data_IF_759281627911
#
_entry.id   IF_759281627911
#
_cell.length_a   1.000
_cell.length_b   1.000
_cell.length_c   1.000
_cell.angle_alpha   90.00
_cell.angle_beta   90.00
_cell.angle_gamma   90.00
#
_symmetry.space_group_name_H-M   'P 1'
#
loop_
_entity.id
_entity.type
_entity.pdbx_description
1 polymer ?
#
# COMPACT_ATOMS: atom_id res chain seq x y z
N UNK A 1 25.00 -16.96 30.10
CA UNK A 1 23.96 -15.91 29.18
C UNK A 1 25.06 -14.44 29.41
N UNK A 2 26.31 -14.11 29.28
CA UNK A 2 26.83 -12.74 29.60
C UNK A 2 27.20 -12.30 28.30
N UNK A 3 27.97 -13.32 27.54
CA UNK A 3 28.91 -13.17 26.74
C UNK A 3 28.01 -12.51 25.29
N UNK A 4 27.03 -13.03 24.94
CA UNK A 4 26.29 -12.41 23.54
C UNK A 4 25.81 -11.32 23.66
N UNK A 5 25.46 -10.19 24.83
CA UNK A 5 25.20 -9.45 24.98
C UNK A 5 26.35 -8.44 24.74
N UNK A 6 27.29 -8.55 25.51
CA UNK A 6 28.78 -7.69 25.45
C UNK A 6 29.11 -7.86 24.07
N UNK A 7 29.38 -9.23 23.27
CA UNK A 7 29.57 -9.03 21.84
C UNK A 7 28.90 -8.21 21.24
N UNK A 8 27.61 -7.80 21.32
CA UNK A 8 26.57 -6.66 21.12
C UNK A 8 26.87 -5.53 20.67
N UNK A 9 27.11 -5.10 22.11
CA UNK A 9 27.35 -3.71 22.90
C UNK A 9 28.85 -3.49 22.58
N UNK A 10 29.71 -4.31 21.96
CA UNK A 10 30.98 -3.91 21.65
C UNK A 10 31.21 -3.87 19.61
N UNK A 11 30.17 -4.65 19.06
CA UNK A 11 29.76 -4.65 17.60
C UNK A 11 29.42 -3.15 17.76
N UNK A 12 27.79 -2.54 18.28
CA UNK A 12 27.91 -1.30 18.37
C UNK A 12 29.06 -0.30 18.60
N UNK A 13 29.84 -0.39 19.59
CA UNK A 13 30.98 0.30 20.04
C UNK A 13 31.78 0.68 19.00
N UNK A 14 32.17 -0.44 18.16
CA UNK A 14 33.15 -0.11 17.07
C UNK A 14 32.51 0.08 15.76
N UNK A 15 31.15 -0.32 15.57
CA UNK A 15 30.48 0.37 14.96
C UNK A 15 30.53 2.09 14.82
N UNK A 16 30.05 2.40 16.10
CA UNK A 16 30.81 3.95 16.42
C UNK A 16 31.77 4.79 16.27
N UNK A 17 32.91 4.08 15.94
CA UNK A 17 34.35 4.61 15.91
C UNK A 17 34.76 4.25 14.59
N UNK A 18 34.04 3.70 13.55
CA UNK A 18 34.54 3.77 12.22
C UNK A 18 32.82 4.38 11.56
N UNK A 19 33.59 5.87 11.74
CA UNK A 19 32.14 6.88 11.13
C UNK A 19 31.69 6.63 9.48
N UNK A 20 30.94 5.75 9.93
CA UNK A 20 29.92 5.14 8.53
C UNK A 20 28.93 5.40 8.61
N UNK A 21 27.97 5.85 7.67
CA UNK A 21 26.29 5.79 7.77
C UNK A 21 25.89 6.93 8.74
N UNK A 22 25.77 8.16 7.44
CA UNK A 22 24.21 8.89 7.70
C UNK A 22 23.16 7.95 8.10
N UNK A 23 21.91 8.06 8.53
CA UNK A 23 20.91 7.86 8.70
C UNK A 23 20.49 7.02 9.50
N UNK A 24 20.06 7.17 10.72
CA UNK A 24 19.67 6.10 11.74
C UNK A 24 17.95 6.50 11.54
N UNK A 25 17.12 5.71 10.57
CA UNK A 25 15.86 5.89 10.83
C UNK A 25 15.38 4.65 12.23
N UNK A 26 14.50 5.59 13.48
CA UNK A 26 14.15 4.92 14.13
C UNK A 26 12.33 4.36 13.38
N UNK A 27 12.69 3.10 12.90
CA UNK A 27 11.58 2.37 12.47
C UNK A 27 10.93 2.08 13.50
N UNK A 28 9.38 2.60 14.01
CA UNK A 28 8.73 1.85 14.82
C UNK A 28 8.72 0.30 14.22
N UNK A 29 9.33 -0.03 15.57
CA UNK A 29 9.03 -2.00 15.63
C UNK A 29 7.23 -2.07 15.43
N UNK A 30 7.55 -2.55 14.84
CA UNK A 30 5.87 -3.66 14.33
C UNK A 30 5.44 -4.61 15.37
N UNK A 31 4.40 -4.16 16.39
CA UNK A 31 4.32 -5.19 17.34
C UNK A 31 3.94 -7.06 16.83
N UNK A 32 5.05 -7.80 16.92
CA UNK A 32 4.32 -9.12 16.53
C UNK A 32 3.02 -10.11 16.55
N UNK A 33 3.10 -10.34 16.38
CA UNK A 33 1.17 -11.26 16.48
C UNK A 33 1.82 -12.29 15.57
N UNK A 34 1.93 -13.13 16.26
CA UNK A 34 2.57 -14.79 15.76
C UNK A 34 1.52 -15.63 15.26
N UNK A 35 0.14 -14.74 14.89
CA UNK A 35 -1.02 -16.12 14.32
C UNK A 35 -1.52 -14.11 13.64
N UNK A 36 -1.61 -13.10 13.20
CA UNK A 36 -2.46 -12.62 12.28
C UNK A 36 -2.16 -12.87 11.18
N UNK A 37 -2.65 -13.79 10.26
CA UNK A 37 -1.67 -13.76 8.72
C UNK A 37 -2.28 -12.40 8.02
N UNK A 38 -2.97 -11.98 7.93
CA UNK A 38 -3.29 -10.85 6.97
C UNK A 38 -2.59 -9.12 7.96
N UNK A 39 -1.48 -9.09 7.65
CA UNK A 39 -1.65 -7.49 7.96
C UNK A 39 -2.23 -6.25 6.76
N UNK A 40 -3.20 -5.71 7.00
CA UNK A 40 -4.12 -4.62 6.34
C UNK A 40 -4.39 -3.42 6.96
N UNK A 41 -4.23 -2.36 5.95
CA UNK A 41 -4.81 -0.94 6.15
C UNK A 41 -5.98 -0.87 5.74
N UNK A 42 -6.54 0.10 6.57
CA UNK A 42 -7.92 0.92 6.02
C UNK A 42 -7.77 1.97 4.98
N UNK A 43 -8.62 2.19 3.79
CA UNK A 43 -7.83 3.19 3.65
C UNK A 43 -9.43 3.72 2.53
N UNK A 44 -9.09 4.71 2.16
CA UNK A 44 -11.01 5.50 1.77
C UNK A 44 -10.44 6.01 0.33
N UNK A 45 -10.79 5.96 -1.30
CA UNK A 45 -10.90 6.16 -2.51
C UNK A 45 -12.16 7.07 -2.94
N UNK A 46 -12.36 8.56 -3.31
CA UNK A 46 -13.11 9.00 -4.22
C UNK A 46 -13.79 10.34 -3.08
N UNK A 47 -14.86 10.65 -3.62
CA UNK A 47 -15.77 11.96 -2.94
C UNK A 47 -17.09 11.91 -3.08
N UNK A 48 -18.18 11.08 -2.72
CA UNK A 48 -17.08 11.06 -0.79
C UNK A 48 -16.78 9.85 -0.83
N UNK A 49 -15.87 9.52 0.24
CA UNK A 49 -14.99 8.61 0.67
C UNK A 49 -15.41 7.08 0.15
N UNK A 50 -15.19 6.25 -0.01
CA UNK A 50 -15.60 4.65 -0.12
C UNK A 50 -14.13 3.93 0.64
N UNK A 51 -14.70 3.49 1.46
CA UNK A 51 -13.98 2.48 2.46
C UNK A 51 -13.21 1.51 1.58
N UNK A 52 -11.85 0.92 1.66
CA UNK A 52 -11.23 -0.12 1.38
C UNK A 52 -10.36 -0.93 2.38
N UNK A 53 -10.23 -1.90 2.76
CA UNK A 53 -9.46 -2.93 3.31
C UNK A 53 -8.13 -3.44 2.59
N UNK A 54 -7.10 -3.02 2.90
CA UNK A 54 -5.52 -3.22 1.85
C UNK A 54 -4.68 -3.81 2.39
N UNK A 55 -4.32 -5.16 1.36
CA UNK A 55 -2.94 -5.81 2.14
C UNK A 55 -2.05 -4.90 1.97
N UNK A 56 -0.58 -4.99 2.85
CA UNK A 56 0.43 -4.07 2.25
C UNK A 56 1.52 -4.99 1.64
N UNK A 57 1.61 -4.71 0.57
CA UNK A 57 2.47 -5.32 -0.67
C UNK A 57 3.98 -5.09 -1.43
N UNK A 58 4.92 -5.44 -0.56
CA UNK A 58 6.34 -4.74 -0.86
C UNK A 58 6.58 -5.43 -2.18
N UNK A 59 5.98 -6.58 -2.96
CA UNK A 59 6.57 -6.84 -3.96
C UNK A 59 5.82 -5.93 -5.28
N UNK A 60 4.84 -5.79 -5.05
CA UNK A 60 4.21 -4.97 -5.96
C UNK A 60 4.52 -3.07 -6.15
N UNK A 61 4.13 -2.44 -7.20
CA UNK A 61 4.41 -0.98 -6.74
C UNK A 61 2.49 -0.23 -7.11
N UNK A 62 1.82 -1.52 -7.11
CA UNK A 62 0.40 -0.68 -7.74
C UNK A 62 -0.80 -0.86 -6.68
N UNK A 63 -1.70 0.18 -6.49
CA UNK A 63 -2.72 0.07 -6.14
C UNK A 63 -3.50 -0.80 -6.59
N UNK A 64 -4.27 -1.75 -6.00
CA UNK A 64 -5.52 -2.44 -6.87
C UNK A 64 -6.74 -2.52 -6.28
N UNK A 65 -7.82 -2.03 -6.86
CA UNK A 65 -9.08 -1.86 -5.84
C UNK A 65 -10.37 -2.86 -6.70
N UNK A 66 -11.06 -3.47 -6.04
CA UNK A 66 -12.12 -4.02 -6.51
C UNK A 66 -13.14 -3.10 -7.45
N UNK A 67 -13.86 -3.41 -8.43
CA UNK A 67 -14.62 -2.71 -8.73
C UNK A 67 -15.92 -2.81 -8.98
N UNK A 68 -16.72 -2.15 -8.66
CA UNK A 68 -18.35 -2.12 -9.40
C UNK A 68 -18.39 -3.02 -10.84
N UNK A 69 -17.56 -2.59 -11.74
CA UNK A 69 -18.07 -3.04 -13.17
C UNK A 69 -17.25 -4.78 -13.18
N UNK A 70 -17.21 -5.22 -12.12
CA UNK A 70 -16.74 -6.56 -12.40
C UNK A 70 -17.88 -7.42 -12.43
N UNK A 71 -17.32 -8.17 -13.17
CA UNK A 71 -18.92 -9.36 -13.91
C UNK A 71 -19.35 -10.41 -12.46
N UNK A 72 -20.98 -10.53 -12.20
CA UNK A 72 -21.11 -11.27 -11.37
C UNK A 72 -20.85 -12.61 -11.32
N UNK A 73 -20.07 -13.52 -12.26
CA UNK A 73 -19.53 -14.53 -11.80
C UNK A 73 -18.80 -14.63 -10.86
N UNK A 74 -17.72 -13.61 -10.69
CA UNK A 74 -16.76 -13.37 -9.68
C UNK A 74 -16.75 -13.54 -8.16
N UNK A 75 -17.01 -14.45 -7.81
CA UNK A 75 -17.22 -14.67 -6.26
C UNK A 75 -16.39 -13.79 -5.26
N UNK A 76 -14.97 -13.65 -5.57
CA UNK A 76 -14.05 -12.88 -4.79
C UNK A 76 -14.83 -11.06 -4.77
N UNK A 77 -15.62 -10.39 -5.99
CA UNK A 77 -15.82 -9.25 -5.65
C UNK A 77 -17.01 -9.16 -5.24
N UNK A 78 -17.94 -10.32 -5.43
CA UNK A 78 -19.52 -10.09 -4.21
C UNK A 78 -19.44 -10.15 -2.92
N UNK A 79 -17.79 -10.69 -2.24
CA UNK A 79 -17.57 -10.54 -1.30
C UNK A 79 -16.95 -9.31 -0.48
N UNK A 80 -16.15 -8.75 -1.49
CA UNK A 80 -15.70 -7.30 -0.86
C UNK A 80 -16.19 -6.22 -1.39
N UNK A 81 -15.83 -5.43 -0.82
CA UNK A 81 -16.01 -3.74 -1.19
C UNK A 81 -15.62 -3.31 -2.76
N UNK A 82 -16.41 -2.26 -3.15
CA UNK A 82 -16.40 -2.26 -4.16
C UNK A 82 -16.50 -0.75 -4.99
N UNK A 83 -15.18 -0.43 -5.06
CA UNK A 83 -15.29 1.14 -5.67
C UNK A 83 -16.59 1.71 -6.79
N UNK A 84 -17.06 2.19 -6.86
CA UNK A 84 -18.41 2.85 -7.54
C UNK A 84 -17.30 4.20 -8.10
N UNK A 85 -17.14 4.25 -9.84
CA UNK A 85 -16.47 5.41 -10.22
C UNK A 85 -17.95 6.38 -10.31
N UNK A 86 -19.03 5.76 -10.62
CA UNK A 86 -20.08 7.14 -10.74
C UNK A 86 -20.52 7.31 -9.58
N UNK A 87 -19.79 7.17 -8.36
CA UNK A 87 -19.96 8.18 -7.29
C UNK A 87 -19.29 8.44 -6.45
N UNK A 88 -17.98 9.32 -7.43
CA UNK A 88 -17.08 9.85 -7.03
C UNK A 88 -16.96 11.23 -7.96
N UNK A 89 -17.23 12.27 -7.39
CA UNK A 89 -16.91 13.27 -7.89
C UNK A 89 -15.54 13.87 -7.88
N UNK A 90 -14.45 12.85 -7.74
CA UNK A 90 -12.85 13.01 -8.11
C UNK A 90 -12.64 12.49 -9.34
N UNK A 91 -13.26 11.34 -9.61
CA UNK A 91 -13.15 10.26 -10.36
C UNK A 91 -12.79 10.87 -11.45
N UNK A 92 -11.32 10.41 -12.38
CA UNK A 92 -10.74 10.34 -13.64
C UNK A 92 -11.14 9.30 -14.07
N UNK A 93 -11.23 8.98 -15.14
CA UNK A 93 -10.85 7.98 -16.49
C UNK A 93 -9.45 8.10 -17.42
N UNK A 94 -8.76 6.57 -17.18
CA UNK A 94 -7.56 6.65 -17.76
C UNK A 94 -7.96 5.54 -18.72
N UNK A 95 -7.81 6.61 -20.07
CA UNK A 95 -8.25 5.78 -21.57
C UNK A 95 -7.22 4.25 -21.83
N UNK A 96 -6.49 3.89 -20.41
CA UNK A 96 -5.68 2.04 -20.89
C UNK A 96 -6.74 1.39 -20.07
N UNK A 97 -6.82 0.43 -21.20
CA UNK A 97 -7.72 -0.38 -21.00
C UNK A 97 -7.23 -1.68 -20.13
N UNK A 98 -5.88 -1.58 -19.92
CA UNK A 98 -5.06 -1.94 -18.42
C UNK A 98 -5.08 -1.00 -17.55
N UNK A 99 -6.61 -0.75 -16.07
CA UNK A 99 -6.61 -0.26 -15.22
C UNK A 99 -5.57 0.52 -14.60
N UNK A 100 -5.45 1.77 -14.96
CA UNK A 100 -4.47 2.86 -14.67
C UNK A 100 -5.22 3.98 -13.93
N UNK A 101 -5.82 4.18 -13.05
CA UNK A 101 -7.34 4.87 -13.01
C UNK A 101 -6.73 6.34 -11.95
N UNK A 102 -7.03 7.41 -11.88
CA UNK A 102 -6.93 8.53 -10.86
C UNK A 102 -7.99 8.90 -9.92
N UNK A 103 -7.74 9.13 -8.91
CA UNK A 103 -8.51 9.68 -7.71
C UNK A 103 -7.95 10.05 -6.76
N UNK A 104 -7.94 10.63 -5.38
CA UNK A 104 -7.81 11.02 -4.41
C UNK A 104 -8.49 10.40 -3.79
N UNK A 105 -7.35 9.49 -2.65
CA UNK A 105 -7.85 9.13 -1.17
C UNK A 105 -7.30 9.29 -0.42
N UNK A 106 -7.74 8.62 0.68
CA UNK A 106 -7.07 8.90 2.40
C UNK A 106 -5.99 6.85 2.82
N UNK A 107 -5.26 7.58 2.89
CA UNK A 107 -4.29 6.14 3.38
C UNK A 107 -3.82 6.38 4.63
N UNK A 108 -4.08 5.81 5.82
CA UNK A 108 -4.06 5.93 7.16
C UNK A 108 -3.78 7.53 7.55
N UNK A 109 -4.93 8.10 7.26
CA UNK A 109 -5.17 9.78 7.57
C UNK A 109 -4.35 10.67 7.09
N UNK A 110 -3.89 10.07 5.20
CA UNK A 110 -2.62 11.03 4.48
C UNK A 110 -3.91 11.17 3.20
N UNK A 111 -4.00 12.27 3.02
CA UNK A 111 -5.10 12.72 2.14
C UNK A 111 -4.14 12.95 0.34
N UNK A 112 -3.99 11.49 -0.62
CA UNK A 112 -3.17 11.74 -1.45
C UNK A 112 -3.70 12.02 -2.79
N UNK A 113 -3.59 12.89 -3.15
CA UNK A 113 -4.25 13.59 -4.11
C UNK A 113 -3.27 12.75 -5.71
N UNK A 114 -4.25 12.91 -6.63
CA UNK A 114 -4.34 12.53 -8.09
C UNK A 114 -3.66 11.08 -8.38
N UNK A 115 -3.56 10.17 -7.36
CA UNK A 115 -3.44 9.10 -7.28
C UNK A 115 -3.98 7.86 -8.23
N UNK A 116 -2.97 6.87 -8.82
CA UNK A 116 -3.28 6.12 -9.28
C UNK A 116 -3.90 4.89 -9.33
N UNK A 117 -4.80 4.19 -9.72
CA UNK A 117 -5.42 2.69 -9.24
C UNK A 117 -5.87 1.96 -10.39
N UNK A 118 -5.76 1.07 -10.18
CA UNK A 118 -5.95 0.08 -10.72
C UNK A 118 -7.68 -0.82 -10.44
N UNK A 119 -8.68 -0.72 -11.44
CA UNK A 119 -9.98 -1.29 -11.04
C UNK A 119 -9.76 -2.75 -11.32
N UNK A 120 -9.91 -3.31 -10.48
CA UNK A 120 -10.24 -5.39 -10.93
C UNK A 120 -11.57 -4.79 -11.13
N UNK A 121 -11.66 -5.25 -12.16
CA UNK A 121 -13.29 -5.91 -13.28
C UNK A 121 -13.11 -7.66 -13.27
N UNK A 122 -11.67 -8.27 -12.88
CA UNK A 122 -11.77 -9.98 -12.91
C UNK A 122 -10.71 -10.23 -11.91
N UNK A 123 -11.37 -10.52 -10.66
CA UNK A 123 -10.47 -11.01 -9.44
C UNK A 123 -10.51 -12.75 -9.81
N UNK A 124 -9.42 -13.43 -10.53
CA UNK A 124 -9.44 -15.15 -10.60
C UNK A 124 -8.72 -15.51 -9.31
N UNK A 125 -7.85 -15.06 -8.52
CA UNK A 125 -7.11 -15.38 -7.10
C UNK A 125 -7.97 -16.48 -6.36
N UNK A 126 -8.48 -17.64 -6.26
CA UNK A 126 -9.27 -18.24 -4.98
C UNK A 126 -8.38 -17.20 -3.84
N UNK A 127 -7.43 -17.12 -3.35
CA UNK A 127 -7.05 -16.13 -2.31
C UNK A 127 -7.74 -15.16 -1.84
N UNK A 128 -8.25 -14.23 -2.77
CA UNK A 128 -9.42 -13.50 -2.84
C UNK A 128 -10.76 -13.55 -2.43
N UNK A 129 -10.95 -14.98 -2.01
CA UNK A 129 -12.25 -15.53 -1.38
C UNK A 129 -12.01 -15.74 -0.25
N UNK A 130 -10.77 -16.07 0.51
CA UNK A 130 -11.02 -15.96 1.56
C UNK A 130 -10.32 -15.03 2.48
N UNK A 131 -9.98 -13.92 1.69
CA UNK A 131 -9.17 -12.51 2.08
C UNK A 131 -10.06 -12.07 3.39
N UNK A 132 -9.46 -11.57 4.22
CA UNK A 132 -9.88 -10.53 5.28
C UNK A 132 -10.18 -9.32 4.57
N UNK A 133 -9.22 -8.53 3.67
CA UNK A 133 -9.06 -7.38 2.65
C UNK A 133 -9.66 -7.18 1.51
N UNK A 134 -9.78 -6.17 0.78
CA UNK A 134 -10.56 -5.96 -0.15
C UNK A 134 -9.63 -6.06 -1.28
N UNK A 135 -8.36 -5.64 -1.31
CA UNK A 135 -7.41 -6.03 -2.33
C UNK A 135 -6.27 -5.84 -2.06
N UNK A 136 -4.71 -5.06 -2.77
CA UNK A 136 -3.39 -4.62 -2.94
C UNK A 136 -3.09 -3.11 -2.95
N UNK A 137 -2.69 -2.76 -1.57
CA UNK A 137 -2.01 -1.77 -1.47
C UNK A 137 -0.37 -1.68 -1.67
N UNK A 138 0.68 -1.54 -3.10
CA UNK A 138 1.53 -1.95 -3.62
C UNK A 138 2.20 -1.25 -2.89
N UNK A 139 3.68 -1.21 -1.83
CA UNK A 139 4.94 -0.32 -1.73
C UNK A 139 5.65 -0.35 -2.29
N UNK A 140 5.71 -1.53 -3.79
CA UNK A 140 6.96 -1.29 -4.20
C UNK A 140 7.68 -0.33 -5.38
N UNK A 141 8.83 -0.47 -5.80
CA UNK A 141 9.43 0.90 -6.57
C UNK A 141 8.59 0.29 -8.20
N UNK A 142 8.53 1.73 -8.66
CA UNK A 142 7.89 2.02 -9.97
C UNK A 142 8.42 0.90 -11.01
N UNK A 143 7.79 0.26 -11.78
CA UNK A 143 8.17 -0.71 -12.96
C UNK A 143 8.23 0.06 -14.34
N UNK A 144 7.98 1.09 -14.38
CA UNK A 144 7.94 1.77 -16.18
C UNK A 144 7.97 3.21 -15.44
N UNK A 145 8.40 3.86 -16.84
CA UNK A 145 8.35 5.61 -16.43
C UNK A 145 7.11 5.94 -16.94
N UNK A 146 7.10 6.90 -16.09
CA UNK A 146 5.01 7.74 -15.93
C UNK A 146 4.22 7.01 -14.91
N UNK A 147 5.03 5.83 -14.16
CA UNK A 147 3.85 5.17 -13.20
C UNK A 147 4.48 5.82 -11.58
N UNK A 148 3.68 6.30 -10.73
CA UNK A 148 3.80 6.74 -9.55
C UNK A 148 3.18 6.04 -8.41
N UNK A 149 3.96 5.08 -8.01
CA UNK A 149 3.13 4.07 -6.56
C UNK A 149 2.45 5.03 -5.69
N UNK A 150 1.77 4.55 -4.42
CA UNK A 150 1.11 5.52 -3.64
C UNK A 150 2.16 6.23 -3.23
N UNK A 151 3.32 5.67 -2.39
CA UNK A 151 4.01 6.38 -1.46
C UNK A 151 5.24 7.28 -2.30
N UNK A 152 5.30 6.90 -3.63
CA UNK A 152 5.83 8.30 -4.17
C UNK A 152 4.93 9.24 -4.47
N UNK A 153 4.25 9.03 -4.44
CA UNK A 153 2.95 9.98 -4.28
C UNK A 153 2.57 10.80 -3.03
N UNK A 154 2.96 10.36 -1.78
CA UNK A 154 2.97 11.21 -0.76
C UNK A 154 4.20 11.73 -0.34
N UNK A 155 5.39 11.24 -0.96
CA UNK A 155 6.65 11.55 -1.14
C UNK A 155 6.79 12.86 -1.97
N UNK A 156 6.15 13.02 -3.08
CA UNK A 156 6.00 14.72 -3.88
C UNK A 156 4.88 15.73 -3.39
N UNK A 157 4.30 15.35 -2.74
CA UNK A 157 3.00 15.97 -2.03
C UNK A 157 3.67 16.06 0.01
N UNK A 158 4.78 16.36 -0.02
CA UNK A 158 5.15 16.35 0.96
C UNK A 158 4.31 15.62 2.32
N UNK A 159 4.15 14.73 1.67
CA UNK A 159 2.77 14.23 3.36
C UNK A 159 3.56 13.22 4.30
N UNK A 160 4.55 12.64 3.47
CA UNK A 160 5.56 11.74 4.57
C UNK A 160 7.03 12.22 4.11
N UNK A 161 7.79 12.29 4.93
CA UNK A 161 9.19 12.24 4.63
C UNK A 161 9.75 11.22 3.12
N UNK A 162 10.69 12.09 2.86
CA UNK A 162 11.14 10.97 1.51
C UNK A 162 12.05 9.97 2.51
N UNK A 163 11.86 9.12 2.23
CA UNK A 163 12.96 7.31 2.96
C UNK A 163 13.67 8.11 3.36
N UNK A 164 13.82 8.37 4.80
CA UNK A 164 15.26 8.70 5.51
C UNK A 164 15.72 7.03 5.37
N UNK A 165 17.12 6.87 5.47
CA UNK A 165 17.69 5.62 4.84
C UNK A 165 17.65 4.52 5.61
#
# INVERSE_FOLDING_TARGET
MHSVQQTFKKLDSDLLKFGLFEAVCPATKPSYNYLDLDYYGVITIGTPPQEFKVLLDTGSPYLWIPSKKCSYPNIACLLHNKYDSRNSSIYQQNGTQFAIQYGTGNVAGLNVQNQTFGEAVNELSPLFITANFDDVLGLGFPLHEGETPVFYNMIKQGLVSPAVC
#
